data_IF_851756490586
#
_entry.id   IF_851756490586
#
_cell.length_a   1.000
_cell.length_b   1.000
_cell.length_c   1.000
_cell.angle_alpha   90.00
_cell.angle_beta   90.00
_cell.angle_gamma   90.00
#
_symmetry.space_group_name_H-M   'P 1'
#
loop_
_entity.id
_entity.type
_entity.pdbx_description
1 polymer ?
#
# COMPACT_ATOMS: atom_id res chain seq x y z
N UNK A 1 63.27 18.15 -1.08
CA UNK A 1 62.04 19.47 -1.90
C UNK A 1 61.54 18.60 -2.94
N UNK A 2 60.16 18.75 -2.71
CA UNK A 2 59.21 18.03 -3.69
C UNK A 2 58.73 18.73 -4.81
N UNK A 3 58.53 18.71 -6.44
CA UNK A 3 58.55 19.25 -7.06
C UNK A 3 57.07 19.21 -7.64
N UNK A 4 56.35 20.33 -7.86
CA UNK A 4 55.24 20.73 -8.05
C UNK A 4 54.34 20.05 -9.42
N UNK A 5 53.06 19.64 -9.01
CA UNK A 5 52.49 19.46 -10.44
C UNK A 5 50.86 19.85 -10.47
N UNK A 6 50.59 20.71 -10.50
CA UNK A 6 49.16 21.85 -11.24
C UNK A 6 48.57 20.04 -12.09
N UNK A 7 47.72 20.22 -12.22
CA UNK A 7 46.61 19.73 -13.33
C UNK A 7 45.00 19.75 -12.56
N UNK A 8 44.37 20.39 -13.16
CA UNK A 8 42.92 20.67 -13.14
C UNK A 8 42.45 19.93 -14.68
N UNK A 9 41.22 19.28 -14.28
CA UNK A 9 40.82 18.26 -15.19
C UNK A 9 39.39 17.61 -14.28
N UNK A 10 37.66 17.90 -13.92
CA UNK A 10 37.09 17.77 -15.60
C UNK A 10 37.08 16.16 -15.69
N UNK A 11 36.11 15.43 -15.06
CA UNK A 11 34.90 15.09 -15.76
C UNK A 11 33.60 14.11 -15.30
N UNK A 12 32.82 14.86 -15.36
CA UNK A 12 31.04 14.27 -15.24
C UNK A 12 31.45 12.92 -15.01
N UNK A 13 30.88 12.05 -13.84
CA UNK A 13 30.59 10.72 -13.88
C UNK A 13 29.46 10.79 -13.47
N UNK A 14 27.96 10.87 -14.48
CA UNK A 14 26.65 10.78 -14.29
C UNK A 14 26.55 9.32 -14.09
N UNK A 15 27.17 8.39 -12.45
CA UNK A 15 26.05 7.22 -12.90
C UNK A 15 25.29 6.82 -13.42
N UNK A 16 24.91 7.18 -14.38
CA UNK A 16 23.48 6.34 -15.54
C UNK A 16 23.60 5.52 -14.77
N UNK A 17 22.23 4.87 -13.70
CA UNK A 17 22.04 3.43 -13.50
C UNK A 17 21.30 2.90 -14.57
N UNK A 18 21.98 2.37 -15.21
CA UNK A 18 21.51 1.63 -16.62
C UNK A 18 21.42 0.24 -15.67
N UNK A 19 20.10 -0.64 -16.03
CA UNK A 19 19.95 -1.73 -15.76
C UNK A 19 19.92 -2.14 -14.07
N UNK A 20 18.83 -2.00 -13.70
CA UNK A 20 17.41 -2.87 -13.01
C UNK A 20 16.35 -2.76 -13.94
N UNK A 21 16.72 -3.75 -14.77
CA UNK A 21 15.67 -4.42 -15.68
C UNK A 21 15.36 -5.97 -14.99
N UNK A 22 14.99 -6.31 -13.55
CA UNK A 22 14.40 -7.47 -13.13
C UNK A 22 12.95 -7.42 -12.17
N UNK A 23 11.91 -7.15 -13.06
CA UNK A 23 10.62 -7.27 -12.20
C UNK A 23 10.41 -6.55 -11.34
N UNK A 24 9.20 -5.53 -11.68
CA UNK A 24 8.99 -4.25 -11.03
C UNK A 24 8.35 -4.52 -9.90
N UNK A 25 9.63 -4.61 -8.76
CA UNK A 25 9.27 -3.71 -7.68
C UNK A 25 8.62 -2.99 -7.17
N UNK A 26 7.63 -2.82 -7.86
CA UNK A 26 6.87 -1.32 -7.72
C UNK A 26 6.82 -1.15 -6.25
N UNK A 27 7.34 0.06 -5.20
CA UNK A 27 7.40 -0.37 -3.88
C UNK A 27 6.23 0.87 -4.07
N UNK A 28 4.89 -0.31 -4.27
CA UNK A 28 3.50 0.41 -4.15
C UNK A 28 3.65 0.37 -2.10
N UNK A 29 4.26 1.74 -1.81
CA UNK A 29 3.69 2.11 -0.28
C UNK A 29 2.10 2.38 -0.80
N UNK A 30 1.00 1.73 -0.08
CA UNK A 30 -0.18 2.80 0.07
C UNK A 30 -0.19 3.77 0.18
N UNK A 31 -1.07 4.65 -0.68
CA UNK A 31 -1.21 6.19 -0.67
C UNK A 31 -2.03 5.91 0.82
N UNK A 32 -1.40 7.05 1.59
CA UNK A 32 -1.92 7.29 3.34
C UNK A 32 -3.49 7.25 2.98
N UNK A 33 -4.19 8.33 2.22
CA UNK A 33 -5.29 8.13 1.84
C UNK A 33 -6.35 6.69 1.56
N UNK A 34 -5.69 5.59 0.92
CA UNK A 34 -5.93 4.30 0.78
C UNK A 34 -5.94 3.54 2.03
N UNK A 35 -4.94 3.50 2.84
CA UNK A 35 -4.87 2.54 4.60
C UNK A 35 -5.94 3.89 5.23
N UNK A 36 -5.86 4.64 5.47
CA UNK A 36 -6.89 5.42 6.30
C UNK A 36 -8.43 5.05 5.65
N UNK A 37 -8.79 5.18 4.34
CA UNK A 37 -10.49 4.63 3.56
C UNK A 37 -10.26 3.13 4.24
N UNK A 38 -9.08 2.38 3.97
CA UNK A 38 -9.68 0.79 4.50
C UNK A 38 -9.88 0.88 6.22
N UNK A 39 -9.19 1.65 7.00
CA UNK A 39 -9.37 1.47 8.11
C UNK A 39 -10.62 1.87 8.48
N UNK A 40 -11.36 2.79 8.10
CA UNK A 40 -12.18 3.40 8.27
C UNK A 40 -13.50 2.59 7.81
N UNK A 41 -13.55 1.98 6.98
CA UNK A 41 -14.57 0.97 6.55
C UNK A 41 -14.38 -0.60 7.65
N UNK A 42 -13.32 -0.86 7.77
CA UNK A 42 -13.00 -1.62 9.18
C UNK A 42 -13.30 -1.49 10.47
N UNK A 43 -13.37 -0.21 11.02
CA UNK A 43 -14.24 0.79 12.15
C UNK A 43 -15.37 0.35 11.97
N UNK A 44 -16.00 0.75 10.72
CA UNK A 44 -17.39 1.11 10.54
C UNK A 44 -18.53 -0.34 10.92
N UNK A 45 -17.15 -1.90 10.36
CA UNK A 45 -17.94 -2.91 10.46
C UNK A 45 -17.66 -3.32 12.07
N UNK A 46 -16.81 -3.36 12.50
CA UNK A 46 -16.70 -2.88 14.08
C UNK A 46 -17.67 -2.51 14.87
N UNK A 47 -18.31 -1.36 14.31
CA UNK A 47 -19.19 -0.41 14.91
C UNK A 47 -20.64 -1.42 14.88
N UNK A 48 -20.90 -1.78 13.74
CA UNK A 48 -22.00 -3.33 13.13
C UNK A 48 -21.82 -3.84 14.31
N UNK A 49 -20.83 -4.31 14.40
CA UNK A 49 -20.86 -5.34 15.41
C UNK A 49 -20.55 -7.17 15.10
N UNK A 50 -19.39 -6.74 13.45
CA UNK A 50 -18.48 -7.73 12.84
C UNK A 50 -17.31 -8.08 13.36
N UNK A 51 -16.82 -7.70 14.66
CA UNK A 51 -15.44 -7.85 14.68
C UNK A 51 -14.48 -7.54 14.18
N UNK A 52 -13.08 -8.05 14.29
CA UNK A 52 -12.31 -7.54 13.54
C UNK A 52 -11.99 -9.20 13.03
N UNK A 53 -11.80 -8.85 11.56
CA UNK A 53 -11.18 -10.20 10.79
C UNK A 53 -9.87 -10.96 11.52
N UNK A 54 -9.39 -10.63 12.48
CA UNK A 54 -7.72 -11.26 12.51
C UNK A 54 -8.89 -12.08 14.15
N UNK A 55 -9.50 -11.87 14.61
CA UNK A 55 -10.17 -12.33 15.74
C UNK A 55 -11.32 -13.58 15.40
N UNK A 56 -11.88 -13.17 14.44
CA UNK A 56 -13.15 -14.17 13.57
C UNK A 56 -13.18 -14.02 12.40
N UNK A 57 -12.45 -14.95 10.85
CA UNK A 57 -12.38 -14.51 9.75
C UNK A 57 -13.64 -14.78 9.43
N UNK A 58 -14.48 -15.93 9.62
CA UNK A 58 -15.67 -16.44 8.80
C UNK A 58 -17.06 -16.08 9.83
N UNK A 59 -17.13 -15.47 11.04
CA UNK A 59 -17.94 -14.54 11.60
C UNK A 59 -17.74 -13.04 11.04
N UNK A 60 -16.79 -12.40 11.09
CA UNK A 60 -16.90 -11.37 9.91
C UNK A 60 -17.42 -11.43 8.77
N UNK A 61 -17.01 -12.03 7.59
CA UNK A 61 -17.31 -12.59 6.51
C UNK A 61 -18.95 -12.54 6.41
N UNK A 62 -19.03 -13.29 7.33
CA UNK A 62 -20.60 -13.27 7.55
C UNK A 62 -21.73 -12.64 7.55
N UNK A 63 -21.26 -11.72 8.38
CA UNK A 63 -21.95 -10.46 9.22
C UNK A 63 -21.52 -9.27 8.16
N UNK A 64 -19.98 -9.03 7.45
CA UNK A 64 -19.90 -8.24 6.18
C UNK A 64 -20.74 -8.39 5.34
N UNK A 65 -21.04 -9.78 4.96
CA UNK A 65 -22.24 -10.41 3.45
C UNK A 65 -23.43 -9.37 3.87
N UNK A 66 -23.80 -9.76 5.53
CA UNK A 66 -25.39 -9.02 6.07
C UNK A 66 -25.73 -8.09 5.97
N UNK A 67 -24.49 -7.00 5.69
CA UNK A 67 -23.97 -6.08 6.14
C UNK A 67 -23.71 -5.18 4.89
N UNK A 68 -23.54 -6.04 4.15
CA UNK A 68 -22.73 -5.12 2.87
C UNK A 68 -23.71 -3.93 2.09
N UNK A 69 -24.71 -4.39 1.94
CA UNK A 69 -25.66 -3.13 1.48
C UNK A 69 -26.11 -2.24 2.47
N UNK A 70 -25.46 -2.20 3.25
CA UNK A 70 -25.75 -0.71 4.27
C UNK A 70 -24.33 0.39 4.44
N UNK A 71 -23.22 -0.62 3.69
CA UNK A 71 -22.00 0.37 3.39
C UNK A 71 -21.74 1.24 2.81
N UNK A 72 -21.57 2.23 2.79
CA UNK A 72 -20.91 3.60 1.60
C UNK A 72 -19.94 2.85 0.50
N UNK A 73 -20.45 3.34 -0.81
CA UNK A 73 -19.88 2.78 -1.82
C UNK A 73 -18.38 2.65 -1.65
N UNK A 74 -17.68 3.14 -1.09
CA UNK A 74 -15.95 3.10 -0.91
C UNK A 74 -15.78 2.00 0.04
N UNK A 75 -16.61 1.76 1.17
CA UNK A 75 -16.24 0.37 1.71
C UNK A 75 -16.34 -0.77 0.78
N UNK A 76 -17.62 -0.61 0.26
CA UNK A 76 -18.47 -1.59 -0.85
C UNK A 76 -17.10 -2.26 -2.18
N UNK A 77 -16.53 -1.12 -2.32
CA UNK A 77 -15.56 -1.07 -2.78
C UNK A 77 -14.17 -1.55 -2.53
N UNK A 78 -13.88 -1.59 -1.21
CA UNK A 78 -12.37 -2.21 -0.82
C UNK A 78 -13.06 -3.38 -0.14
N UNK A 79 -14.52 -3.49 0.22
CA UNK A 79 -14.88 -5.17 0.58
C UNK A 79 -14.45 -5.80 -0.60
N UNK A 80 -15.44 -5.77 -1.71
CA UNK A 80 -15.32 -6.38 -2.99
C UNK A 80 -14.43 -7.06 -3.09
N UNK A 81 -12.83 -5.84 -3.34
CA UNK A 81 -11.60 -5.84 -3.76
C UNK A 81 -11.07 -7.24 -2.64
N UNK A 82 -11.15 -7.09 -1.16
CA UNK A 82 -10.16 -8.17 -0.46
C UNK A 82 -10.97 -9.27 -0.02
N UNK A 83 -12.61 -9.68 -0.22
CA UNK A 83 -13.39 -10.73 0.02
C UNK A 83 -14.61 -11.16 -1.75
N UNK A 84 -14.62 -10.01 -2.47
CA UNK A 84 -14.92 -10.86 -3.82
C UNK A 84 -14.66 -11.82 -4.25
N UNK A 85 -14.98 -12.67 -4.47
CA UNK A 85 -14.63 -13.80 -5.15
C UNK A 85 -14.80 -13.62 -7.16
#
# INVERSE_FOLDING_TARGET
>A
MKHILMSLALVFSVSAFADIDEGSAVNIQPKAERVEASRTCFNELQKLGCGHPKDDADHFRTCMSEVYTSLDSGCQTIMKRLYGK
#
